data_IF_414799726759
#
_entry.id   IF_414799726759
#
_cell.length_a   1.000
_cell.length_b   1.000
_cell.length_c   1.000
_cell.angle_alpha   90.00
_cell.angle_beta   90.00
_cell.angle_gamma   90.00
#
_symmetry.space_group_name_H-M   'P 1'
#
loop_
_entity.id
_entity.type
_entity.pdbx_description
1 polymer ?
#
# COMPACT_ATOMS: atom_id res chain seq x y z
N UNK A 1 15.58 12.82 -13.24
CA UNK A 1 16.89 12.49 -12.65
C UNK A 1 17.26 12.01 -11.51
N UNK A 2 16.28 12.03 -10.22
CA UNK A 2 16.47 11.44 -8.84
C UNK A 2 15.62 10.36 -8.48
N UNK A 3 14.28 9.89 -9.71
CA UNK A 3 13.65 8.65 -9.30
C UNK A 3 14.30 7.62 -9.96
N UNK A 4 15.33 6.92 -9.61
CA UNK A 4 16.01 6.07 -10.39
C UNK A 4 17.38 5.86 -9.34
N UNK A 5 17.42 5.49 -8.00
CA UNK A 5 18.21 4.93 -6.93
C UNK A 5 18.40 3.46 -6.85
N UNK A 6 19.16 2.10 -7.11
CA UNK A 6 19.06 1.31 -6.87
C UNK A 6 19.03 1.09 -5.37
N UNK A 7 17.58 1.22 -4.92
CA UNK A 7 16.92 1.01 -3.47
C UNK A 7 16.38 0.11 -3.36
N UNK A 8 17.03 -1.36 -3.39
CA UNK A 8 16.25 -2.10 -2.80
C UNK A 8 15.17 -2.21 -1.51
N UNK A 9 14.25 -2.39 -1.19
CA UNK A 9 13.64 -1.75 0.32
C UNK A 9 13.25 -3.21 0.73
N UNK A 10 13.36 -3.58 2.22
CA UNK A 10 12.78 -4.54 2.55
C UNK A 10 11.27 -4.32 2.67
N UNK A 11 10.28 -5.26 2.57
CA UNK A 11 8.64 -5.08 2.66
C UNK A 11 8.28 -6.17 3.49
N UNK A 12 7.68 -6.26 4.25
CA UNK A 12 7.30 -7.09 4.91
C UNK A 12 5.46 -7.26 4.68
N UNK A 13 4.91 -8.33 4.67
CA UNK A 13 3.80 -8.47 4.34
C UNK A 13 2.86 -9.66 5.60
N UNK A 14 2.22 -9.16 6.40
CA UNK A 14 1.37 -9.70 7.67
C UNK A 14 0.19 -10.84 6.74
N UNK A 15 0.16 -11.91 6.86
CA UNK A 15 -0.78 -13.13 6.16
C UNK A 15 -0.78 -14.34 7.30
N UNK A 16 -0.84 -15.39 6.58
CA UNK A 16 -1.02 -16.88 7.59
C UNK A 16 0.15 -17.76 7.39
N UNK A 17 0.66 -18.60 7.95
CA UNK A 17 1.66 -19.34 8.03
C UNK A 17 1.60 -20.45 7.17
N UNK A 18 0.36 -20.80 6.00
CA UNK A 18 0.57 -21.55 4.94
C UNK A 18 0.50 -20.65 3.88
N UNK A 19 0.06 -19.47 3.78
CA UNK A 19 0.49 -18.41 2.44
C UNK A 19 2.34 -18.46 2.52
N UNK A 20 2.90 -18.02 4.04
CA UNK A 20 4.08 -17.70 4.01
C UNK A 20 4.91 -19.17 3.41
N UNK A 21 4.61 -20.23 3.73
CA UNK A 21 5.01 -21.75 3.64
C UNK A 21 5.05 -22.02 1.76
N UNK A 22 3.95 -21.72 1.45
CA UNK A 22 3.42 -21.96 0.38
C UNK A 22 4.29 -20.81 -1.02
N UNK A 23 4.13 -19.56 -0.58
CA UNK A 23 5.38 -18.75 -1.67
C UNK A 23 6.45 -19.09 -1.73
N UNK A 24 7.51 -19.43 0.02
CA UNK A 24 8.34 -19.63 -0.01
C UNK A 24 8.54 -21.01 -0.51
N UNK A 25 8.11 -21.54 -0.99
CA UNK A 25 8.13 -23.42 -1.84
C UNK A 25 7.83 -23.35 -3.38
N UNK A 26 7.59 -22.04 -3.93
CA UNK A 26 6.95 -21.81 -5.31
C UNK A 26 7.68 -20.46 -5.59
N UNK A 27 8.97 -21.13 -6.61
CA UNK A 27 9.88 -20.10 -7.26
C UNK A 27 9.08 -19.11 -7.86
N UNK A 28 8.27 -19.36 -8.82
CA UNK A 28 7.38 -18.55 -9.98
C UNK A 28 5.96 -17.84 -8.81
N UNK A 29 5.76 -18.40 -7.48
CA UNK A 29 4.79 -18.13 -6.53
C UNK A 29 4.78 -16.56 -5.70
N UNK A 30 3.05 -15.96 -5.70
CA UNK A 30 3.29 -14.62 -5.44
C UNK A 30 2.47 -14.29 -4.70
N UNK A 31 2.48 -13.26 -3.94
CA UNK A 31 1.20 -13.07 -2.98
C UNK A 31 0.33 -12.33 -3.99
N UNK A 32 -1.24 -12.66 -3.41
CA UNK A 32 -2.14 -12.48 -4.09
C UNK A 32 -2.21 -10.17 -4.26
N UNK A 33 -2.01 -9.76 -5.65
CA UNK A 33 -2.46 -8.32 -5.60
C UNK A 33 -4.22 -7.79 -5.06
N UNK A 34 -4.02 -7.25 -4.44
CA UNK A 34 -5.66 -6.37 -3.81
C UNK A 34 -5.56 -5.21 -5.20
N UNK A 35 -7.29 -5.24 -5.43
CA UNK A 35 -7.76 -4.48 -6.19
C UNK A 35 -9.37 -4.34 -5.78
N UNK A 36 -9.06 -3.87 -4.33
CA UNK A 36 -10.28 -3.40 -3.78
C UNK A 36 -10.74 -2.01 -3.88
N UNK A 37 -12.05 -1.59 -3.91
CA UNK A 37 -12.15 0.31 -4.14
C UNK A 37 -11.85 0.74 -2.71
N UNK A 38 -11.11 0.44 -1.73
CA UNK A 38 -10.77 0.77 -0.24
C UNK A 38 -9.23 0.82 -0.32
N UNK A 39 -8.63 -0.06 -0.97
CA UNK A 39 -7.33 0.28 -1.14
C UNK A 39 -6.40 1.42 -0.62
N UNK A 40 -6.11 1.39 0.04
CA UNK A 40 -5.29 3.11 0.75
C UNK A 40 -4.73 3.93 -0.72
N UNK A 41 -3.56 2.73 -0.99
CA UNK A 41 -2.36 3.15 -2.27
C UNK A 41 -2.81 2.65 -3.26
N UNK A 42 -4.25 2.54 -3.97
CA UNK A 42 -4.79 1.70 -4.90
C UNK A 42 -4.30 0.23 -4.71
N UNK A 43 -4.64 -0.07 -6.57
CA UNK A 43 -4.25 -1.30 -6.57
C UNK A 43 -2.88 -2.30 -6.56
N UNK A 44 -2.53 -3.61 -5.72
CA UNK A 44 -1.11 -3.75 -5.26
C UNK A 44 -0.82 -4.88 -4.82
N UNK A 45 0.22 -5.54 -4.66
CA UNK A 45 0.68 -6.16 -3.18
C UNK A 45 1.19 -5.12 -2.16
N UNK A 46 0.28 -5.33 -0.70
CA UNK A 46 0.71 -4.54 0.05
C UNK A 46 1.94 -4.91 1.33
N UNK A 47 2.80 -3.82 1.66
CA UNK A 47 4.23 -4.03 2.21
C UNK A 47 4.53 -3.30 2.97
N UNK A 48 4.55 -3.29 4.54
CA UNK A 48 5.58 -2.33 5.31
C UNK A 48 7.03 -2.55 5.11
N UNK A 49 7.32 -1.11 5.10
CA UNK A 49 8.65 -1.03 4.86
C UNK A 49 9.29 -1.05 5.91
N UNK A 50 10.04 -1.88 6.08
CA UNK A 50 11.15 -2.19 7.19
C UNK A 50 10.60 -2.66 9.01
N UNK A 51 9.87 -3.02 8.43
CA UNK A 51 8.98 -2.98 9.32
C UNK A 51 7.74 -4.11 9.93
N UNK A 52 8.59 -5.69 10.20
CA UNK A 52 8.03 -6.57 10.00
C UNK A 52 7.12 -6.86 11.33
N UNK A 53 7.38 -6.26 12.39
CA UNK A 53 6.94 -6.18 13.76
C UNK A 53 5.10 -5.36 13.31
N UNK A 54 5.27 -4.60 12.98
CA UNK A 54 3.59 -3.49 12.33
C UNK A 54 3.13 -4.42 11.40
N UNK A 55 3.51 -5.43 10.36
CA UNK A 55 2.74 -6.34 9.86
C UNK A 55 2.80 -7.59 9.87
N UNK A 56 3.15 -7.91 11.76
CA UNK A 56 2.85 -9.33 11.84
C UNK A 56 1.65 -8.27 13.14
N UNK A 57 1.35 -7.59 13.06
CA UNK A 57 0.21 -6.82 14.38
C UNK A 57 -0.59 -6.56 13.21
N UNK A 58 -0.77 -6.60 11.98
CA UNK A 58 -1.76 -6.26 11.11
C UNK A 58 -2.01 -7.38 10.72
N UNK A 59 -1.98 -8.37 10.82
CA UNK A 59 -2.12 -9.88 10.36
C UNK A 59 -2.84 -10.27 11.51
N UNK A 60 -2.59 -9.89 12.66
CA UNK A 60 -3.66 -10.14 14.15
C UNK A 60 -4.64 -9.41 14.02
N UNK A 61 -4.95 -8.68 13.92
CA UNK A 61 -5.75 -7.46 13.64
C UNK A 61 -6.83 -7.66 13.19
N UNK A 62 -6.01 -7.82 11.20
CA UNK A 62 -7.49 -8.31 10.82
C UNK A 62 -7.60 -9.62 10.49
N UNK A 63 -7.01 -10.98 11.25
CA UNK A 63 -7.61 -12.00 11.34
C UNK A 63 -8.76 -11.61 12.44
N UNK A 64 -8.57 -11.48 13.48
CA UNK A 64 -9.62 -10.48 14.58
C UNK A 64 -11.18 -10.33 13.94
N UNK A 65 -10.76 -9.33 13.04
CA UNK A 65 -11.42 -8.76 12.18
C UNK A 65 -12.49 -9.65 11.62
N UNK A 66 -11.98 -10.42 10.70
CA UNK A 66 -12.41 -11.31 9.80
C UNK A 66 -13.52 -12.45 10.53
N UNK A 67 -12.77 -12.83 12.06
CA UNK A 67 -13.16 -13.70 12.78
C UNK A 67 -12.73 -14.82 12.54
N UNK A 68 -11.29 -15.05 12.21
CA UNK A 68 -10.38 -16.16 11.78
C UNK A 68 -9.63 -16.88 12.80
N UNK A 69 -10.16 -17.91 13.15
CA UNK A 69 -9.62 -18.61 14.23
C UNK A 69 -8.75 -20.19 14.35
N UNK A 70 -8.81 -20.32 12.92
CA UNK A 70 -7.89 -21.64 12.39
C UNK A 70 -6.60 -21.54 11.47
N UNK A 71 -6.39 -20.29 11.45
CA UNK A 71 -5.00 -19.74 10.73
C UNK A 71 -4.23 -19.25 11.30
N UNK A 72 -3.06 -19.54 11.58
CA UNK A 72 -1.80 -18.56 12.40
C UNK A 72 -1.25 -17.63 11.69
N UNK A 73 -0.96 -16.02 12.36
CA UNK A 73 -0.64 -15.11 11.72
C UNK A 73 1.09 -15.23 11.78
N UNK A 74 1.43 -14.95 10.35
CA UNK A 74 2.66 -14.62 10.21
C UNK A 74 3.22 -13.52 9.37
N UNK A 75 4.64 -13.64 9.06
CA UNK A 75 4.65 -12.15 7.96
C UNK A 75 6.00 -13.07 7.26
N UNK A 76 5.56 -12.86 6.11
CA UNK A 76 7.30 -13.07 4.69
C UNK A 76 7.63 -11.54 4.26
N UNK A 77 9.02 -11.69 4.52
CA UNK A 77 9.96 -10.67 3.89
C UNK A 77 9.83 -10.78 2.12
N UNK A 78 10.04 -9.55 1.94
CA UNK A 78 9.94 -9.07 0.10
C UNK A 78 11.31 -8.32 -0.13
N UNK A 79 11.94 -8.55 -0.63
CA UNK A 79 13.34 -7.47 -1.94
C UNK A 79 12.35 -7.10 -2.83
N UNK A 80 12.37 -5.48 -2.53
CA UNK A 80 11.67 -5.26 -3.43
C UNK A 80 12.53 -3.96 -4.00
N UNK A 81 12.06 -3.99 -5.63
CA UNK A 81 13.13 -3.31 -6.20
C UNK A 81 11.77 -2.04 -6.65
N UNK A 82 11.58 -0.90 -6.01
CA UNK A 82 10.64 0.20 -6.48
C UNK A 82 10.32 0.63 -7.61
N UNK A 83 11.28 -0.06 -8.84
CA UNK A 83 10.86 1.05 -9.85
C UNK A 83 11.07 2.59 -10.14
N UNK A 84 9.84 2.80 -11.18
CA UNK A 84 9.58 4.05 -11.18
C UNK A 84 8.42 4.03 -9.86
N UNK A 85 8.46 4.91 -8.76
CA UNK A 85 7.93 4.80 -7.72
C UNK A 85 6.83 6.30 -7.49
N UNK A 86 5.66 6.31 -7.33
CA UNK A 86 5.00 7.22 -6.89
C UNK A 86 5.17 7.43 -5.62
N UNK A 87 6.23 8.14 -4.81
CA UNK A 87 6.64 8.91 -3.51
C UNK A 87 5.43 9.46 -3.50
N UNK A 88 5.15 9.41 -2.93
CA UNK A 88 4.01 10.69 -1.98
C UNK A 88 4.95 11.27 -0.32
N UNK A 89 5.83 11.53 -0.62
CA UNK A 89 6.99 12.44 0.06
C UNK A 89 7.40 13.17 -0.52
N UNK A 90 7.12 13.46 -2.27
CA UNK A 90 7.80 14.16 -3.30
C UNK A 90 6.68 15.08 -3.79
N UNK A 91 7.35 16.55 -3.55
CA UNK A 91 6.31 17.21 -4.05
C UNK A 91 6.11 17.04 -5.26
N UNK A 92 6.63 16.61 -6.64
CA UNK A 92 5.93 16.25 -7.65
C UNK A 92 4.97 15.52 -7.49
N UNK A 93 5.08 14.38 -7.15
CA UNK A 93 4.23 13.38 -6.75
C UNK A 93 2.65 13.50 -6.14
N UNK A 94 2.89 14.68 -5.09
CA UNK A 94 2.05 15.52 -4.64
C UNK A 94 0.82 16.01 -5.48
N UNK A 95 1.98 16.72 -6.56
CA UNK A 95 1.31 17.63 -7.43
C UNK A 95 0.70 16.77 -8.43
N UNK A 96 0.57 15.70 -9.36
CA UNK A 96 0.34 14.53 -9.87
C UNK A 96 -0.85 14.43 -9.49
N UNK A 97 -1.04 13.75 -7.97
CA UNK A 97 -2.23 13.33 -7.65
C UNK A 97 -2.93 14.38 -7.09
N UNK A 98 -2.94 15.59 -6.54
CA UNK A 98 -3.70 16.88 -6.67
C UNK A 98 -4.33 17.36 -7.86
N UNK A 99 -3.57 17.33 -9.10
CA UNK A 99 -4.40 16.87 -10.53
C UNK A 99 -5.00 16.20 -10.69
N UNK A 100 -4.74 14.80 -10.36
CA UNK A 100 -5.83 13.59 -10.44
C UNK A 100 -7.11 13.43 -9.78
N UNK A 101 -7.33 14.40 -8.89
CA UNK A 101 -7.99 14.42 -7.40
C UNK A 101 -8.89 15.82 -8.34
N UNK A 102 -8.55 16.80 -8.95
CA UNK A 102 -8.61 17.95 -9.34
C UNK A 102 -9.71 17.14 -10.92
N UNK A 103 -9.36 16.54 -11.54
CA UNK A 103 -9.75 16.05 -12.57
C UNK A 103 -11.30 15.28 -11.93
N UNK A 104 -11.08 14.37 -11.48
CA UNK A 104 -11.59 13.38 -10.45
C UNK A 104 -13.16 14.45 -9.71
N UNK A 105 -12.43 15.27 -9.02
CA UNK A 105 -13.94 16.02 -8.51
C UNK A 105 -14.88 16.66 -9.83
N UNK A 106 -13.99 17.44 -10.93
CA UNK A 106 -14.50 17.61 -11.87
C UNK A 106 -15.56 16.79 -12.93
N UNK A 107 -15.12 15.76 -12.95
CA UNK A 107 -16.12 14.71 -13.44
C UNK A 107 -17.07 14.11 -12.43
N UNK A 108 -17.07 13.96 -10.83
CA UNK A 108 -18.35 13.63 -10.53
C UNK A 108 -19.17 14.90 -10.36
N UNK A 109 -18.73 16.81 -10.58
CA UNK A 109 -19.62 17.51 -10.80
C UNK A 109 -20.00 17.60 -11.46
N UNK A 110 -19.58 16.88 -12.71
CA UNK A 110 -20.17 17.06 -13.86
C UNK A 110 -21.60 15.69 -14.27
N UNK A 111 -21.62 14.53 -13.37
CA UNK A 111 -22.19 13.86 -13.62
C UNK A 111 -23.54 13.51 -12.60
N UNK A 112 -23.35 14.63 -11.71
CA UNK A 112 -24.20 15.44 -10.54
C UNK A 112 -24.31 14.12 -9.29
N UNK A 113 -23.04 13.37 -8.93
CA UNK A 113 -22.88 12.36 -8.70
C UNK A 113 -21.52 12.65 -7.01
N UNK A 114 -22.31 12.51 -5.81
CA UNK A 114 -21.22 12.53 -4.64
C UNK A 114 -19.50 11.71 -4.76
N UNK A 115 -18.58 12.86 -4.39
CA UNK A 115 -17.62 12.13 -4.26
C UNK A 115 -17.26 11.06 -2.92
N UNK A 116 -16.76 9.70 -3.57
CA UNK A 116 -16.62 8.99 -2.40
C UNK A 116 -15.52 9.69 -1.03
N UNK A 117 -16.34 9.19 0.15
CA UNK A 117 -15.46 9.47 1.49
C UNK A 117 -14.54 8.69 1.78
N UNK A 118 -13.49 9.24 2.32
CA UNK A 118 -12.17 7.99 3.50
C UNK A 118 -12.98 7.59 4.81
N UNK A 119 -12.62 6.42 4.93
CA UNK A 119 -13.34 6.35 6.86
C UNK A 119 -14.63 6.55 6.91
N UNK A 120 -15.75 6.41 5.77
CA UNK A 120 -17.31 6.48 5.63
C UNK A 120 -17.65 5.54 7.31
N UNK A 121 -17.25 4.53 7.53
CA UNK A 121 -17.66 3.87 8.83
C UNK A 121 -16.48 4.11 9.98
N UNK A 122 -15.61 4.93 10.19
CA UNK A 122 -15.20 5.44 11.20
C UNK A 122 -13.56 4.33 10.88
N UNK A 123 -13.29 3.57 9.97
CA UNK A 123 -11.99 2.65 9.96
C UNK A 123 -11.27 3.18 8.68
N UNK A 124 -9.86 3.42 9.63
CA UNK A 124 -9.07 4.02 8.56
C UNK A 124 -8.51 3.22 7.98
N UNK A 125 -8.25 2.23 7.78
CA UNK A 125 -8.15 1.39 6.43
C UNK A 125 -8.90 1.55 5.19
N UNK A 126 -10.06 2.36 5.50
CA UNK A 126 -10.67 2.27 4.27
C UNK A 126 -10.79 3.69 3.38
N UNK A 127 -9.84 3.71 2.28
CA UNK A 127 -9.77 4.45 1.80
C UNK A 127 -10.26 5.03 0.26
N UNK A 128 -11.48 5.22 0.20
CA UNK A 128 -12.16 4.97 -0.89
C UNK A 128 -11.82 5.73 -1.97
N UNK A 129 -11.74 7.06 -1.21
CA UNK A 129 -11.54 8.42 -2.27
C UNK A 129 -10.29 8.10 -2.45
N UNK A 130 -9.05 8.36 -1.79
CA UNK A 130 -7.61 7.82 -2.08
C UNK A 130 -7.32 6.66 -2.99
N UNK A 131 -8.22 5.58 -2.92
CA UNK A 131 -8.07 4.70 -3.77
C UNK A 131 -8.21 5.33 -5.17
N UNK A 132 -9.81 5.77 -5.21
CA UNK A 132 -10.20 6.66 -6.47
C UNK A 132 -9.01 7.28 -7.22
N UNK A 133 -8.50 8.09 -6.49
CA UNK A 133 -7.62 9.43 -7.08
C UNK A 133 -6.65 8.87 -7.22
N UNK A 134 -5.72 7.38 -6.61
CA UNK A 134 -4.22 6.97 -7.21
C UNK A 134 -4.83 6.42 -8.50
N UNK A 135 -6.01 5.55 -8.59
CA UNK A 135 -6.57 5.23 -9.88
C UNK A 135 -6.83 6.06 -11.04
N UNK A 136 -7.29 7.18 -10.67
CA UNK A 136 -7.52 8.10 -11.82
C UNK A 136 -6.27 8.59 -11.96
N UNK A 137 -5.09 9.14 -11.32
CA UNK A 137 -3.85 9.27 -11.54
C UNK A 137 -2.94 8.18 -12.54
N UNK A 138 -3.43 7.34 -12.08
CA UNK A 138 -3.14 5.76 -12.99
C UNK A 138 -3.24 6.22 -14.69
N UNK A 139 -4.78 5.90 -14.57
CA UNK A 139 -5.44 6.09 -16.00
C UNK A 139 -5.15 7.30 -16.49
N UNK A 140 -5.27 8.56 -16.22
CA UNK A 140 -4.16 9.69 -16.72
C UNK A 140 -2.90 9.67 -17.58
N UNK A 141 -2.05 9.43 -16.55
CA UNK A 141 -0.45 8.59 -16.90
C UNK A 141 -0.44 8.03 -18.16
N UNK A 142 -1.57 6.75 -18.68
CA UNK A 142 -1.59 6.01 -19.26
C UNK A 142 -2.41 6.67 -20.51
N UNK A 143 -3.88 7.72 -20.43
CA UNK A 143 -4.17 8.20 -21.56
C UNK A 143 -3.30 9.27 -22.23
N UNK A 144 -1.72 10.05 -21.06
CA UNK A 144 -0.97 10.46 -21.82
C UNK A 144 -0.10 10.00 -22.23
N UNK A 145 -0.17 8.50 -22.19
CA UNK A 145 1.48 8.30 -22.83
C UNK A 145 2.64 7.90 -21.58
N UNK A 146 2.28 8.32 -20.72
CA UNK A 146 3.47 8.48 -19.85
C UNK A 146 3.74 6.82 -19.21
N UNK A 147 5.09 6.72 -18.57
CA UNK A 147 5.77 5.73 -18.44
C UNK A 147 4.30 4.79 -16.71
N UNK A 148 3.99 4.13 -16.68
CA UNK A 148 3.54 3.21 -15.85
C UNK A 148 4.14 3.48 -14.56
N UNK A 149 3.95 3.66 -13.13
CA UNK A 149 4.20 3.71 -12.14
C UNK A 149 4.44 2.24 -11.35
N UNK A 150 5.10 1.81 -11.21
CA UNK A 150 5.72 0.44 -10.86
C UNK A 150 5.04 0.21 -9.05
N UNK A 151 5.19 1.17 -8.09
CA UNK A 151 4.73 0.75 -6.91
C UNK A 151 4.80 2.29 -6.34
N UNK A 152 3.59 2.48 -5.53
CA UNK A 152 2.93 3.48 -4.85
C UNK A 152 3.69 3.66 -3.05
N UNK A 153 4.23 4.39 -2.83
CA UNK A 153 4.78 4.89 -1.52
C UNK A 153 4.53 5.93 -0.93
N UNK A 154 3.68 5.40 0.36
CA UNK A 154 3.31 6.76 1.31
C UNK A 154 4.29 6.16 3.04
N UNK A 155 3.90 7.13 3.20
CA UNK A 155 3.76 7.51 5.26
C UNK A 155 2.29 7.47 5.95
N UNK A 156 1.91 6.63 6.67
CA UNK A 156 0.44 6.50 7.17
C UNK A 156 0.37 6.96 8.57
N UNK A 157 -0.10 7.92 9.00
CA UNK A 157 -0.24 8.38 10.29
C UNK A 157 -1.57 7.05 11.07
N UNK A 158 -1.33 6.41 12.03
CA UNK A 158 -2.35 5.68 12.19
C UNK A 158 -1.83 5.23 13.79
N UNK A 159 -3.12 5.29 14.62
CA UNK A 159 -2.91 5.38 16.01
C UNK A 159 -3.06 6.27 16.56
N UNK A 160 -3.29 6.07 18.13
CA UNK A 160 -2.82 7.23 19.19
C UNK A 160 -2.28 7.63 19.00
N UNK A 161 -1.65 9.18 19.45
CA UNK A 161 -0.22 9.86 19.82
C UNK A 161 0.60 9.12 20.59
N UNK A 162 1.51 9.05 20.54
CA UNK A 162 3.10 8.44 21.67
C UNK A 162 2.88 9.21 23.20
N UNK A 163 2.43 10.58 22.88
CA UNK A 163 2.92 11.01 24.16
C UNK A 163 2.23 12.50 24.15
N UNK A 164 1.36 12.97 24.69
CA UNK A 164 1.23 14.55 24.64
C UNK A 164 1.63 15.61 23.70
N UNK A 165 0.73 15.76 22.33
CA UNK A 165 0.93 17.17 21.81
C UNK A 165 2.09 16.88 20.55
N UNK A 166 2.68 15.54 20.42
CA UNK A 166 3.19 14.84 19.40
C UNK A 166 2.26 14.53 18.04
N UNK A 167 3.10 14.85 16.42
CA UNK A 167 2.33 14.15 15.80
C UNK A 167 2.79 12.39 15.04
N UNK A 168 3.82 12.28 16.02
CA UNK A 168 4.21 10.83 16.12
C UNK A 168 2.58 9.63 16.73
N UNK A 169 2.38 8.61 15.63
CA UNK A 169 1.33 8.22 16.51
C UNK A 169 2.25 6.20 16.95
N UNK A 170 1.44 5.85 17.11
CA UNK A 170 1.99 4.64 17.96
C UNK A 170 1.72 3.27 16.52
N UNK A 171 1.22 3.38 15.86
CA UNK A 171 1.29 2.51 14.36
C UNK A 171 2.01 3.38 13.14
N UNK A 172 2.35 4.49 13.12
CA UNK A 172 2.74 5.28 11.88
C UNK A 172 3.98 3.66 11.33
N UNK A 173 3.91 4.17 10.16
CA UNK A 173 4.41 3.15 9.28
C UNK A 173 4.62 3.61 7.48
N UNK A 174 5.86 3.38 7.28
CA UNK A 174 5.46 3.71 5.30
C UNK A 174 5.04 2.44 4.92
N UNK A 175 3.87 2.81 3.79
CA UNK A 175 3.28 1.36 2.64
C UNK A 175 3.78 1.46 1.77
N UNK A 176 3.95 0.68 1.14
CA UNK A 176 4.30 0.38 -0.39
C UNK A 176 3.53 -0.80 -1.01
N UNK A 177 2.48 -0.18 -1.75
CA UNK A 177 1.75 -1.63 -3.11
C UNK A 177 2.64 -1.24 -4.11
N UNK A 178 3.08 -2.46 -4.49
CA UNK A 178 3.28 -2.66 -5.58
C UNK A 178 2.68 -3.64 -6.68
N UNK A 179 2.94 -2.85 -7.75
CA UNK A 179 1.62 -2.98 -8.76
C UNK A 179 2.56 -3.89 -9.87
N UNK A 180 3.45 -4.62 -9.80
CA UNK A 180 4.16 -5.09 -10.63
C UNK A 180 5.23 -6.05 -9.95
N UNK A 181 4.89 -7.52 -10.08
CA UNK A 181 5.66 -8.47 -9.57
C UNK A 181 6.70 -8.55 -9.82
N UNK A 182 7.00 -8.07 -11.11
CA UNK A 182 8.65 -8.05 -11.49
C UNK A 182 9.75 -7.15 -10.22
N UNK A 183 9.12 -6.33 -9.84
CA UNK A 183 9.10 -5.43 -8.75
C UNK A 183 10.19 -6.54 -7.46
N UNK A 184 9.32 -7.50 -7.17
CA UNK A 184 9.47 -8.57 -6.29
C UNK A 184 10.79 -9.47 -6.64
N UNK A 185 12.25 -9.17 -6.22
CA UNK A 185 13.07 -9.82 -6.71
C UNK A 185 13.40 -11.19 -5.30
N UNK A 186 12.83 -11.54 -4.58
CA UNK A 186 12.15 -12.30 -3.53
C UNK A 186 11.47 -12.63 -2.36
N UNK A 187 11.25 -13.37 -1.94
CA UNK A 187 10.75 -14.00 -0.80
C UNK A 187 11.67 -14.23 0.08
N UNK A 188 11.53 -14.57 1.30
CA UNK A 188 12.44 -14.73 2.48
C UNK A 188 11.33 -14.61 3.87
N UNK A 189 12.33 -15.61 4.88
CA UNK A 189 11.65 -15.53 6.45
C UNK A 189 12.22 -14.30 7.33
N UNK A 190 11.76 -13.49 7.68
CA UNK A 190 12.55 -12.22 8.79
C UNK A 190 13.05 -13.35 9.55
N UNK A 191 14.44 -12.67 10.49
CA UNK A 191 15.24 -13.54 11.10
C UNK A 191 14.65 -12.96 11.98
N UNK A 192 13.94 -11.97 12.86
CA UNK A 192 13.48 -12.10 14.55
C UNK A 192 12.71 -11.16 13.92
N UNK A 193 11.57 -11.27 15.07
CA UNK A 193 9.98 -10.52 15.02
C UNK A 193 9.78 -10.19 16.64
#
# INVERSE_FOLDING_TARGET
>A
MYQRLPNWVLGFHGTDQKTVTDILNDPKGHLNSSANVHDWLGGGIYFWENDPIRALQFSKERMKWKGVTDKKPAVIGAIIDLGLCLNLSEQKALEELRVAYGVLKDDFELFGEDLPVNAPDGKLWSRNLDCLVIDRLHKLRENFGMTKYDSVRSSFKEGKEVYAGTEFQMKNHIQIAVRSTACIKGYFLPRDL
#
